data_IF_916714976474
#
_entry.id   IF_916714976474
#
_cell.length_a   1.000
_cell.length_b   1.000
_cell.length_c   1.000
_cell.angle_alpha   90.00
_cell.angle_beta   90.00
_cell.angle_gamma   90.00
#
_symmetry.space_group_name_H-M   'P 1'
#
loop_
_entity.id
_entity.type
_entity.pdbx_description
1 polymer ?
#
# COMPACT_ATOMS: atom_id res chain seq x y z
N UNK A 1 4.50 0.71 -2.78
CA UNK A 1 5.66 -0.34 -2.89
C UNK A 1 5.21 -1.05 -1.63
N UNK A 2 6.20 -2.68 -1.60
CA UNK A 2 6.45 -3.64 -0.59
C UNK A 2 7.66 -3.30 -0.11
N UNK A 3 8.19 -3.11 1.06
CA UNK A 3 9.11 -3.37 1.46
C UNK A 3 9.41 -4.59 3.25
N UNK A 4 10.49 -5.03 2.27
CA UNK A 4 10.61 -6.13 3.84
C UNK A 4 11.59 -5.52 4.75
N UNK A 5 10.88 -4.99 5.96
CA UNK A 5 11.79 -5.02 7.41
C UNK A 5 11.80 -5.57 8.37
N UNK A 6 13.17 -6.38 8.56
CA UNK A 6 13.40 -7.08 9.47
C UNK A 6 12.85 -8.95 8.86
N UNK A 7 11.47 -8.81 10.05
CA UNK A 7 10.64 -10.32 9.68
C UNK A 7 8.86 -9.76 8.70
N UNK A 8 8.76 -8.39 9.00
CA UNK A 8 7.39 -7.94 8.62
C UNK A 8 7.16 -7.83 7.01
N UNK A 9 6.28 -7.51 6.37
CA UNK A 9 6.27 -6.79 5.02
C UNK A 9 5.42 -5.67 5.54
N UNK A 10 6.35 -3.95 5.08
CA UNK A 10 5.67 -2.99 5.27
C UNK A 10 5.24 -2.31 3.76
N UNK A 11 3.95 -1.68 3.76
CA UNK A 11 3.85 -1.33 2.88
C UNK A 11 3.74 0.00 3.12
N UNK A 12 4.58 0.70 1.78
CA UNK A 12 5.09 2.43 1.84
C UNK A 12 4.44 2.39 0.55
N UNK A 13 3.98 4.15 0.54
CA UNK A 13 3.34 4.86 -0.38
C UNK A 13 5.12 5.55 -1.58
N UNK A 14 4.90 5.30 -2.55
CA UNK A 14 5.59 5.36 -3.46
C UNK A 14 5.71 6.90 -3.34
N UNK A 15 4.91 7.84 -3.57
CA UNK A 15 5.17 8.83 -3.86
C UNK A 15 5.63 10.20 -2.19
N UNK A 16 5.05 9.56 -1.03
CA UNK A 16 5.13 10.09 0.26
C UNK A 16 5.91 9.41 1.34
N UNK A 17 6.60 8.40 0.61
CA UNK A 17 7.42 7.20 1.72
C UNK A 17 6.41 7.00 3.33
N UNK A 18 4.98 7.41 3.01
CA UNK A 18 4.18 7.42 4.35
C UNK A 18 3.89 5.44 4.50
N UNK A 19 4.17 4.59 5.49
CA UNK A 19 3.77 3.70 6.13
C UNK A 19 2.34 3.39 5.95
N UNK A 20 1.65 2.58 5.11
CA UNK A 20 0.29 2.33 4.97
C UNK A 20 -0.01 0.99 6.45
N UNK A 21 1.25 0.26 6.42
CA UNK A 21 1.19 -0.61 7.76
C UNK A 21 2.29 -1.74 7.52
N UNK A 22 2.10 -2.83 8.65
CA UNK A 22 3.27 -3.52 8.72
C UNK A 22 2.51 -5.29 8.53
N UNK A 23 2.73 -5.99 7.82
CA UNK A 23 1.89 -7.30 7.56
C UNK A 23 3.40 -8.54 7.90
N UNK A 24 2.33 -9.30 8.61
CA UNK A 24 3.09 -11.16 8.62
C UNK A 24 3.84 -11.43 7.45
N UNK A 25 2.72 -11.53 6.15
CA UNK A 25 2.83 -11.78 5.27
C UNK A 25 3.26 -11.17 3.83
N UNK A 26 3.36 -11.59 3.03
CA UNK A 26 4.03 -10.73 1.53
C UNK A 26 2.40 -10.85 0.78
N UNK A 27 1.51 -11.95 1.54
CA UNK A 27 0.29 -12.07 0.68
C UNK A 27 -0.90 -10.39 1.09
N UNK A 28 -0.69 -10.58 2.61
CA UNK A 28 -1.71 -9.44 3.22
C UNK A 28 -1.23 -8.34 2.89
N UNK A 29 0.59 -7.44 2.79
CA UNK A 29 1.07 -6.75 1.79
C UNK A 29 0.59 -6.34 0.78
N UNK A 30 0.46 -7.49 -0.55
CA UNK A 30 0.11 -7.18 -1.54
C UNK A 30 -1.89 -6.74 -1.63
N UNK A 31 -2.99 -7.47 -0.61
CA UNK A 31 -4.30 -7.25 -0.78
C UNK A 31 -4.03 -5.53 -0.45
N UNK A 32 -3.42 -5.10 0.98
CA UNK A 32 -3.46 -3.89 0.93
C UNK A 32 -3.46 -2.44 -0.31
N UNK A 33 -1.78 -3.18 -0.64
CA UNK A 33 -1.45 -2.19 -1.92
C UNK A 33 -2.48 -2.07 -2.64
N UNK A 34 -3.16 -3.46 -3.37
CA UNK A 34 -4.33 -3.03 -4.58
C UNK A 34 -5.26 -2.55 -3.87
N UNK A 35 -5.77 -2.64 -2.55
CA UNK A 35 -6.72 -1.48 -1.69
C UNK A 35 -6.56 0.02 -2.06
N UNK A 36 -4.92 0.12 -1.74
CA UNK A 36 -4.55 2.06 -1.74
C UNK A 36 -5.04 2.39 -3.15
N UNK A 37 -3.61 1.29 -4.22
CA UNK A 37 -4.22 1.91 -5.55
C UNK A 37 -5.65 1.52 -6.12
N UNK A 38 -6.17 1.06 -5.68
CA UNK A 38 -7.63 1.13 -6.16
C UNK A 38 -8.63 2.67 -6.10
N UNK A 39 -8.06 2.61 -4.37
CA UNK A 39 -8.55 4.11 -4.00
C UNK A 39 -7.61 5.16 -4.65
N UNK A 40 -6.58 5.61 -5.08
CA UNK A 40 -5.91 6.04 -5.79
C UNK A 40 -6.74 6.59 -7.01
N UNK A 41 -7.05 5.28 -7.86
CA UNK A 41 -7.91 5.85 -9.15
C UNK A 41 -9.11 6.11 -9.04
N UNK A 42 -9.67 5.41 -7.89
CA UNK A 42 -11.00 6.24 -7.51
C UNK A 42 -11.17 7.59 -7.03
N UNK A 43 -10.22 8.13 -6.22
CA UNK A 43 -10.48 9.59 -6.03
C UNK A 43 -9.64 10.32 -7.42
N UNK A 44 -9.47 10.09 -8.17
CA UNK A 44 -9.09 10.73 -9.83
C UNK A 44 -10.28 11.10 -10.14
N UNK A 45 -11.09 9.97 -10.08
CA UNK A 45 -13.07 9.75 -10.96
C UNK A 45 -13.70 10.68 -10.49
N UNK A 46 -13.67 11.34 -9.00
CA UNK A 46 -14.76 12.56 -8.44
C UNK A 46 -14.34 13.48 -8.70
N UNK A 47 -13.80 14.07 -9.71
CA UNK A 47 -13.11 15.41 -10.17
C UNK A 47 -14.18 15.62 -11.39
N UNK A 48 -15.29 15.49 -11.06
CA UNK A 48 -16.38 15.85 -12.49
C UNK A 48 -17.05 16.94 -11.30
#
# INVERSE_FOLDING_TARGET
MIKKIKSRYVVLSETTGKVFGRYRTKKEARIRLRQIEFFKHLKGRGKR
#
